data_IF_222293206723
#
_entry.id   IF_222293206723
#
_cell.length_a   1.000
_cell.length_b   1.000
_cell.length_c   1.000
_cell.angle_alpha   90.00
_cell.angle_beta   90.00
_cell.angle_gamma   90.00
#
_symmetry.space_group_name_H-M   'P 1'
#
loop_
_entity.id
_entity.type
_entity.pdbx_description
1 polymer ?
#
# COMPACT_ATOMS: atom_id res chain seq x y z
N UNK A 1 -2.42 27.18 3.16
CA UNK A 1 -3.16 26.64 3.90
C UNK A 1 -3.09 25.27 3.99
N UNK A 2 -1.86 24.02 4.32
CA UNK A 2 -2.09 23.00 3.96
C UNK A 2 -3.45 21.50 4.77
N UNK A 3 -4.29 21.71 4.15
CA UNK A 3 -5.13 20.98 4.10
C UNK A 3 -4.49 19.47 5.07
N UNK A 4 -4.84 19.45 6.12
CA UNK A 4 -4.90 18.58 7.07
C UNK A 4 -6.00 17.36 6.89
N UNK A 5 -5.66 16.49 6.29
CA UNK A 5 -7.29 15.60 6.25
C UNK A 5 -6.63 14.44 6.81
N UNK A 6 -7.36 14.59 8.37
CA UNK A 6 -7.71 14.21 9.51
C UNK A 6 -8.04 12.35 8.98
N UNK A 7 -7.45 11.89 8.75
CA UNK A 7 -7.32 10.35 8.63
C UNK A 7 -8.32 9.90 10.11
N UNK A 8 -8.98 9.81 10.03
CA UNK A 8 -10.20 8.59 10.86
C UNK A 8 -9.08 7.78 11.28
N UNK A 9 -9.19 7.37 12.62
CA UNK A 9 -8.29 6.85 13.08
C UNK A 9 -7.77 5.77 12.06
N UNK A 10 -6.32 5.69 12.31
CA UNK A 10 -5.80 4.40 11.26
C UNK A 10 -5.44 3.49 11.94
N UNK A 11 -5.52 2.26 11.60
CA UNK A 11 -5.15 1.10 12.43
C UNK A 11 -3.66 0.39 11.95
N UNK A 12 -2.63 0.53 12.63
CA UNK A 12 -1.01 0.29 12.75
C UNK A 12 -1.09 -0.82 12.74
N UNK A 13 -0.66 -1.81 11.99
CA UNK A 13 0.14 -3.35 12.33
C UNK A 13 1.84 -3.06 11.93
N UNK A 14 2.17 -3.67 12.86
CA UNK A 14 3.92 -3.98 12.63
C UNK A 14 4.00 -5.05 12.04
N UNK A 15 5.07 -5.15 11.08
CA UNK A 15 5.50 -6.11 10.05
C UNK A 15 7.06 -6.20 10.49
N UNK A 16 7.70 -7.17 9.21
CA UNK A 16 9.23 -7.09 9.00
C UNK A 16 9.48 -7.62 7.77
N UNK A 17 10.29 -6.95 7.75
CA UNK A 17 10.49 -7.23 5.81
C UNK A 17 11.15 -8.12 5.45
N UNK A 18 11.66 -8.85 4.41
CA UNK A 18 12.66 -9.58 3.50
C UNK A 18 14.35 -10.02 4.51
N UNK A 19 14.24 -8.71 4.69
CA UNK A 19 15.96 -8.57 5.08
C UNK A 19 15.67 -7.68 6.71
N UNK A 20 14.42 -7.73 7.46
CA UNK A 20 14.52 -7.94 8.69
C UNK A 20 14.50 -6.86 8.76
N UNK A 21 13.69 -5.56 8.49
CA UNK A 21 13.57 -3.94 8.32
C UNK A 21 12.05 -3.85 8.98
N UNK A 22 11.85 -2.98 10.14
CA UNK A 22 10.81 -2.97 10.51
C UNK A 22 9.65 -1.94 10.18
N UNK A 23 8.93 -2.37 9.64
CA UNK A 23 7.73 -1.59 8.79
C UNK A 23 6.31 -1.40 9.29
N UNK A 24 5.78 -0.59 9.16
CA UNK A 24 4.03 -0.31 9.37
C UNK A 24 2.96 -0.38 8.31
N UNK A 25 2.10 -1.46 8.51
CA UNK A 25 0.82 -1.20 7.44
C UNK A 25 -0.31 -1.41 8.21
N UNK A 26 -0.88 0.31 7.85
CA UNK A 26 -2.36 0.63 7.86
C UNK A 26 -3.30 1.17 7.30
N UNK A 27 -4.71 0.31 7.27
CA UNK A 27 -5.99 0.79 6.87
C UNK A 27 -7.11 2.16 8.01
N UNK A 28 -7.11 2.55 6.22
CA UNK A 28 -8.02 3.93 7.65
C UNK A 28 -9.40 3.04 7.80
N UNK A 29 -9.75 3.77 9.38
CA UNK A 29 -11.03 3.09 9.77
C UNK A 29 -12.09 4.16 9.98
N UNK A 30 -12.70 4.87 8.75
CA UNK A 30 -13.31 5.48 8.38
C UNK A 30 -14.91 5.71 9.24
N UNK A 31 -15.25 6.88 10.01
CA UNK A 31 -15.88 7.06 10.81
C UNK A 31 -16.93 7.84 9.35
N UNK A 32 -17.04 7.40 7.91
CA UNK A 32 -17.65 7.60 7.26
C UNK A 32 -18.03 6.74 6.31
N UNK A 33 -19.52 6.22 5.95
CA UNK A 33 -19.66 5.08 6.08
C UNK A 33 -20.04 3.86 6.20
N UNK A 34 -20.53 3.52 7.28
CA UNK A 34 -20.74 2.39 7.69
C UNK A 34 -21.95 1.69 6.48
N UNK A 35 -21.62 0.78 5.67
CA UNK A 35 -22.34 -0.15 5.21
C UNK A 35 -21.62 -1.29 4.98
N UNK A 36 -21.77 -2.09 5.91
CA UNK A 36 -21.64 -4.05 5.70
C UNK A 36 -20.38 -4.40 6.85
N UNK A 37 -21.13 -5.36 7.77
CA UNK A 37 -21.45 -6.50 7.94
C UNK A 37 -19.84 -7.32 7.67
N UNK A 38 -19.54 -8.53 8.62
CA UNK A 38 -18.69 -9.07 8.40
C UNK A 38 -18.56 -9.69 7.09
N UNK A 39 -17.92 -9.19 6.17
CA UNK A 39 -17.53 -10.09 4.63
C UNK A 39 -16.59 -10.82 4.97
N UNK A 40 -17.68 -12.35 5.06
CA UNK A 40 -16.57 -13.53 5.09
C UNK A 40 -15.08 -13.43 3.61
N UNK A 41 -14.04 -13.80 4.80
CA UNK A 41 -13.15 -14.21 4.12
C UNK A 41 -13.76 -14.91 2.39
N UNK A 42 -13.34 -14.02 1.62
CA UNK A 42 -13.70 -14.45 0.18
C UNK A 42 -11.69 -13.99 -0.38
N UNK A 43 -10.73 -14.69 0.07
CA UNK A 43 -9.82 -14.67 -0.47
C UNK A 43 -10.20 -14.75 -1.94
N UNK A 44 -9.53 -14.44 -3.17
CA UNK A 44 -10.15 -14.65 -4.53
C UNK A 44 -9.53 -15.30 -4.74
N UNK A 45 -10.37 -16.88 -5.13
CA UNK A 45 -9.30 -18.10 -5.84
C UNK A 45 -10.39 -17.96 -7.11
N UNK A 46 -9.19 -17.00 -7.66
CA UNK A 46 -9.32 -16.84 -9.21
C UNK A 46 -9.37 -15.17 -9.79
N UNK A 47 -7.69 -14.98 -9.76
CA UNK A 47 -7.76 -14.18 -11.18
C UNK A 47 -6.02 -14.40 -10.89
N UNK A 48 -5.49 -14.08 -12.09
CA UNK A 48 -3.96 -14.61 -11.95
C UNK A 48 -3.04 -13.98 -11.88
N UNK A 49 -1.86 -15.03 -10.93
CA UNK A 49 -0.90 -14.61 -10.30
C UNK A 49 -0.31 -12.99 -11.50
N UNK A 50 -0.27 -11.94 -10.51
CA UNK A 50 0.84 -10.96 -11.24
C UNK A 50 1.99 -10.95 -10.87
N UNK A 51 2.95 -10.71 -11.53
CA UNK A 51 4.06 -10.13 -11.31
C UNK A 51 4.69 -8.54 -12.43
N UNK A 52 4.53 -7.31 -11.78
CA UNK A 52 4.63 -6.47 -12.74
C UNK A 52 5.74 -5.48 -12.47
N UNK A 53 6.83 -5.18 -13.44
CA UNK A 53 7.95 -4.17 -13.06
C UNK A 53 7.58 -3.36 -13.34
N UNK A 54 7.48 -2.11 -12.04
CA UNK A 54 7.31 -0.60 -12.23
C UNK A 54 8.42 0.07 -11.69
N UNK A 55 8.59 1.52 -11.37
CA UNK A 55 10.03 2.30 -11.33
C UNK A 55 9.04 3.42 -10.38
N UNK A 56 9.14 2.87 -9.38
CA UNK A 56 7.79 4.22 -8.70
C UNK A 56 8.96 4.56 -7.32
N UNK A 57 9.21 5.72 -7.80
CA UNK A 57 10.00 6.76 -6.50
C UNK A 57 9.38 7.57 -5.70
N UNK A 58 10.17 8.25 -4.77
CA UNK A 58 9.41 9.04 -3.74
C UNK A 58 9.69 10.35 -4.63
N UNK A 59 7.94 10.86 -4.92
CA UNK A 59 7.07 12.07 -5.17
C UNK A 59 6.51 12.99 -5.09
N UNK A 60 6.39 12.65 -3.48
CA UNK A 60 4.86 13.82 -2.46
C UNK A 60 4.06 13.54 -3.48
N UNK A 61 3.65 13.01 -4.42
CA UNK A 61 1.99 13.56 -5.29
C UNK A 61 1.37 12.11 -5.31
N UNK A 62 0.27 12.07 -5.79
CA UNK A 62 -0.45 10.89 -5.78
C UNK A 62 -0.61 10.91 -7.57
N UNK A 63 -0.60 9.75 -7.73
CA UNK A 63 -0.31 8.94 -9.27
C UNK A 63 -1.67 8.14 -9.47
N UNK A 64 -2.27 8.59 -10.78
CA UNK A 64 -3.25 7.73 -10.85
C UNK A 64 -2.34 6.75 -11.92
N UNK A 65 -3.03 5.29 -11.89
CA UNK A 65 -1.77 4.09 -12.85
C UNK A 65 -3.08 4.04 -14.14
N UNK A 66 -2.13 3.32 -15.53
CA UNK A 66 -3.30 3.05 -16.63
C UNK A 66 -3.87 2.13 -16.55
N UNK A 67 -5.70 1.59 -16.51
CA UNK A 67 -6.57 1.19 -16.78
C UNK A 67 -6.40 -0.79 -16.86
N UNK A 68 -5.17 -0.52 -17.79
CA UNK A 68 -4.95 -1.72 -17.75
C UNK A 68 -3.56 -2.50 -16.42
N UNK A 69 -3.77 -1.67 -15.91
CA UNK A 69 -2.91 -1.82 -14.79
C UNK A 69 -3.44 -2.40 -13.47
N UNK A 70 -4.43 -1.04 -13.11
CA UNK A 70 -5.86 -1.10 -12.47
C UNK A 70 -6.67 -2.60 -12.60
N UNK A 71 -6.79 -2.80 -13.99
CA UNK A 71 -7.70 -4.16 -13.98
C UNK A 71 -7.05 -5.92 -13.20
N UNK A 72 -5.34 -5.12 -14.11
CA UNK A 72 -4.94 -6.52 -13.52
C UNK A 72 -4.32 -6.49 -12.06
N UNK A 73 -3.92 -5.54 -11.01
CA UNK A 73 -3.83 -5.25 -9.94
C UNK A 73 -4.39 -5.03 -8.75
N UNK A 74 -6.07 -4.19 -9.40
CA UNK A 74 -6.41 -3.62 -8.20
C UNK A 74 -6.05 -2.35 -7.90
N UNK A 75 -5.06 -2.15 -8.03
CA UNK A 75 -4.52 -0.52 -7.80
C UNK A 75 -4.86 0.50 -8.53
N UNK A 76 -5.29 1.36 -8.27
CA UNK A 76 -5.84 2.77 -8.72
C UNK A 76 -5.15 3.51 -9.15
N UNK A 77 -4.53 4.14 -7.70
CA UNK A 77 -3.38 5.51 -7.42
C UNK A 77 -2.91 4.77 -6.67
N UNK A 78 -1.33 5.67 -6.67
CA UNK A 78 -0.59 5.58 -5.06
C UNK A 78 -0.36 6.53 -4.98
N UNK A 79 0.25 7.13 -3.52
CA UNK A 79 1.27 8.42 -3.48
C UNK A 79 2.53 8.17 -2.60
N UNK A 80 3.72 7.78 -3.24
CA UNK A 80 4.59 7.78 -2.38
C UNK A 80 5.61 8.59 -2.56
N UNK A 81 5.93 9.08 -0.55
CA UNK A 81 6.27 10.07 -0.12
C UNK A 81 7.15 10.28 0.97
N UNK A 82 7.54 11.73 1.91
CA UNK A 82 7.98 11.48 3.21
C UNK A 82 6.93 11.61 4.03
N UNK A 83 7.33 10.49 4.94
CA UNK A 83 6.62 10.22 5.64
C UNK A 83 6.47 11.49 6.99
N UNK A 84 6.66 12.71 6.83
CA UNK A 84 6.75 13.92 7.54
C UNK A 84 7.45 14.11 8.59
N UNK A 85 7.09 13.23 9.82
CA UNK A 85 7.61 12.94 11.29
C UNK A 85 7.41 11.86 11.84
N UNK A 86 8.24 11.21 12.75
CA UNK A 86 8.20 10.14 13.57
C UNK A 86 9.53 9.15 13.15
N UNK A 87 9.20 7.76 13.36
CA UNK A 87 10.40 7.23 13.19
C UNK A 87 10.49 5.41 11.98
N UNK A 88 9.48 6.40 10.77
CA UNK A 88 9.62 6.00 9.23
C UNK A 88 9.93 7.52 8.50
N UNK A 89 10.41 6.65 7.79
CA UNK A 89 11.06 8.27 6.45
C UNK A 89 10.18 8.22 5.68
N UNK A 90 9.64 7.14 5.35
CA UNK A 90 8.97 7.39 4.14
C UNK A 90 7.16 6.68 4.16
N UNK A 91 6.40 6.88 3.23
CA UNK A 91 4.99 6.63 3.77
C UNK A 91 4.71 6.13 2.40
N UNK A 92 4.39 4.94 2.12
CA UNK A 92 3.45 4.73 0.23
C UNK A 92 2.14 4.55 1.00
N UNK A 93 1.32 4.76 -0.12
CA UNK A 93 -0.37 4.83 0.37
C UNK A 93 -0.75 4.33 -1.52
N UNK A 94 -1.82 3.89 -1.16
CA UNK A 94 -1.99 3.27 -2.24
C UNK A 94 -4.32 3.04 -1.72
N UNK A 95 -4.74 3.16 -3.42
CA UNK A 95 -6.15 3.24 -2.97
C UNK A 95 -5.97 1.69 -4.12
N UNK A 96 -6.99 0.58 -4.12
CA UNK A 96 -7.41 -0.64 -4.14
C UNK A 96 -8.95 -0.81 -4.59
N UNK A 97 -9.14 -1.58 -5.53
CA UNK A 97 -10.81 -2.13 -5.63
C UNK A 97 -11.07 -3.36 -5.59
N UNK A 98 -9.60 -4.04 -5.76
CA UNK A 98 -9.63 -5.33 -5.29
C UNK A 98 -9.09 -5.82 -4.42
N UNK A 99 -9.36 -7.12 -3.44
CA UNK A 99 -8.30 -7.41 -2.35
C UNK A 99 -8.12 -8.47 -2.49
N UNK A 100 -6.10 -8.05 -2.74
CA UNK A 100 -5.14 -8.64 -2.54
C UNK A 100 -4.30 -9.33 -1.45
N UNK A 101 -3.03 -9.99 -1.69
CA UNK A 101 -1.90 -9.76 -0.71
C UNK A 101 -1.06 -9.25 -1.48
N UNK A 102 -0.24 -7.93 -1.63
CA UNK A 102 0.44 -7.57 -2.59
C UNK A 102 1.91 -7.50 -1.72
N UNK A 103 2.56 -7.54 -3.01
CA UNK A 103 3.89 -7.86 -2.21
C UNK A 103 4.75 -6.44 -3.28
N UNK A 104 5.60 -5.77 -2.77
CA UNK A 104 6.43 -4.63 -3.11
C UNK A 104 7.56 -4.96 -2.94
N UNK A 105 8.75 -5.30 -3.94
CA UNK A 105 10.07 -5.14 -4.13
C UNK A 105 10.79 -3.77 -4.48
N UNK A 106 11.62 -3.72 -3.51
CA UNK A 106 12.57 -2.71 -3.50
C UNK A 106 13.46 -2.91 -4.21
N UNK A 107 14.32 -1.41 -4.95
CA UNK A 107 15.70 -1.64 -6.02
C UNK A 107 16.77 -2.26 -5.01
N UNK A 108 16.55 -2.46 -3.76
CA UNK A 108 18.09 -2.51 -3.10
C UNK A 108 17.79 -4.15 -3.08
N UNK A 109 16.66 -4.65 -3.38
CA UNK A 109 16.44 -5.78 -2.84
C UNK A 109 15.11 -6.43 -1.84
N UNK A 110 15.14 -5.68 -0.78
CA UNK A 110 14.16 -5.68 -0.52
C UNK A 110 12.40 -5.97 -0.80
N UNK A 111 12.03 -6.59 0.33
CA UNK A 111 10.30 -6.66 -0.21
C UNK A 111 9.44 -6.64 0.99
N UNK A 112 7.98 -5.52 0.18
CA UNK A 112 7.32 -5.74 1.78
C UNK A 112 6.49 -6.41 1.57
N UNK A 113 5.47 -6.55 2.28
CA UNK A 113 3.82 -7.26 2.13
C UNK A 113 3.02 -7.13 2.61
N UNK A 114 1.92 -6.72 2.11
CA UNK A 114 0.71 -6.15 2.95
C UNK A 114 -0.85 -7.41 2.41
N UNK A 115 -1.09 -7.69 3.55
CA UNK A 115 -2.51 -8.52 3.26
C UNK A 115 -3.62 -7.44 3.33
N UNK A 116 -4.28 -7.07 2.79
CA UNK A 116 -5.61 -5.95 2.73
C UNK A 116 -7.01 -6.98 2.89
N UNK A 117 -8.13 -6.52 3.55
CA UNK A 117 -8.79 -7.01 4.16
C UNK A 117 -10.02 -6.87 3.59
N UNK A 118 -9.93 -5.14 3.02
CA UNK A 118 -11.36 -4.10 2.22
C UNK A 118 -10.66 -3.62 1.31
N UNK A 119 -11.53 -2.99 0.62
CA UNK A 119 -11.14 -2.38 -1.02
C UNK A 119 -10.72 -0.80 -0.15
N UNK A 120 -10.51 0.20 -0.92
CA UNK A 120 -10.31 1.66 -0.42
C UNK A 120 -8.64 2.12 -0.01
N UNK A 121 -8.05 2.55 0.76
CA UNK A 121 -7.24 3.53 1.20
C UNK A 121 -6.02 2.63 1.83
N UNK A 122 -5.05 1.93 1.52
CA UNK A 122 -4.21 1.25 2.78
C UNK A 122 -2.73 2.32 2.70
N UNK A 123 -1.86 1.70 3.35
CA UNK A 123 -0.74 2.77 3.93
C UNK A 123 -0.21 1.76 4.43
N UNK A 124 1.69 1.80 4.22
CA UNK A 124 2.47 1.23 4.55
C UNK A 124 3.90 2.55 4.52
N UNK A 125 4.20 2.37 5.94
CA UNK A 125 5.45 3.24 6.16
C UNK A 125 6.63 2.43 6.52
N UNK A 126 7.86 3.10 5.92
CA UNK A 126 9.02 2.42 5.53
C UNK A 126 10.10 3.00 6.59
N UNK A 127 11.03 2.50 7.03
CA UNK A 127 11.75 3.08 7.60
C UNK A 127 12.96 2.08 7.16
N UNK A 128 13.73 3.39 6.01
CA UNK A 128 14.85 2.30 5.06
C UNK A 128 15.63 3.54 5.03
N UNK A 129 17.17 3.45 4.96
CA UNK A 129 17.93 4.32 4.65
C UNK A 129 18.07 4.88 3.04
N UNK A 130 18.24 6.06 2.70
CA UNK A 130 18.17 6.48 1.60
C UNK A 130 17.09 6.50 0.89
N UNK A 131 16.96 7.32 -0.36
CA UNK A 131 15.58 7.45 -1.25
C UNK A 131 15.25 5.82 -2.21
N UNK A 132 14.55 5.13 -1.39
CA UNK A 132 13.44 3.62 -1.56
C UNK A 132 13.09 4.35 -3.02
N UNK A 133 13.09 2.62 -3.81
CA UNK A 133 12.53 2.96 -5.26
C UNK A 133 11.34 1.07 -5.43
N UNK A 134 10.26 1.30 -5.39
CA UNK A 134 9.76 0.14 -5.49
C UNK A 134 9.66 -0.44 -7.14
N UNK A 135 10.12 -1.23 -7.37
CA UNK A 135 10.98 -1.63 -8.78
C UNK A 135 9.82 -3.19 -9.12
N UNK A 136 8.74 -3.24 -8.35
CA UNK A 136 8.07 -4.55 -9.09
C UNK A 136 6.87 -4.77 -7.72
N UNK A 137 5.44 -5.12 -8.18
CA UNK A 137 4.66 -5.28 -7.83
C UNK A 137 3.58 -6.78 -8.12
N UNK A 138 3.63 -7.47 -7.12
CA UNK A 138 3.08 -8.88 -6.76
C UNK A 138 1.84 -9.08 -6.15
N UNK A 139 1.25 -9.80 -6.85
CA UNK A 139 -0.59 -10.82 -6.48
C UNK A 139 -0.53 -11.69 -6.00
N UNK A 140 -1.47 -12.81 -6.12
CA UNK A 140 -1.98 -13.88 -6.41
C UNK A 140 -2.56 -14.23 -7.33
#
# INVERSE_FOLDING_TARGET
MAQSFEYGSVQWKKAVSSRGVEYEVGTAVDGAGAAGAAVAQSAAQGDDAFDIPVHWTVENKWITLPEDFQKTTGILKYFFGDAGTGPFQYTFRFVIDKVYSYTFGMADGDSYKIHVFSVGEHFMRLNTDGSPVIVRVAGP
#
